data_IF_135768500808
#
_entry.id   IF_135768500808
#
_cell.length_a   1.000
_cell.length_b   1.000
_cell.length_c   1.000
_cell.angle_alpha   90.00
_cell.angle_beta   90.00
_cell.angle_gamma   90.00
#
_symmetry.space_group_name_H-M   'P 1'
#
loop_
_entity.id
_entity.type
_entity.pdbx_description
1 polymer ?
#
# COMPACT_ATOMS: atom_id res chain seq x y z
N UNK A 1 0.40 -20.61 17.31
CA UNK A 1 -0.53 -20.44 17.44
C UNK A 1 -1.49 -20.20 16.10
N UNK A 2 -2.54 -20.79 15.92
CA UNK A 2 -3.15 -20.62 14.50
C UNK A 2 -3.53 -19.14 14.63
N UNK A 3 -3.00 -18.04 13.16
CA UNK A 3 -3.73 -16.80 13.18
C UNK A 3 -5.39 -16.69 12.96
N UNK A 4 -6.15 -16.35 13.54
CA UNK A 4 -7.19 -16.04 13.15
C UNK A 4 -7.96 -14.94 12.43
N UNK A 5 -8.04 -15.49 10.83
CA UNK A 5 -8.41 -14.73 10.24
C UNK A 5 -10.00 -14.04 10.24
N UNK A 6 -9.79 -13.40 9.00
CA UNK A 6 -12.01 -12.81 9.53
C UNK A 6 -12.30 -13.66 7.93
N UNK A 7 -12.68 -14.52 7.98
CA UNK A 7 -14.04 -15.70 7.41
C UNK A 7 -14.63 -14.66 7.67
N UNK A 8 -15.62 -14.35 8.19
CA UNK A 8 -16.71 -13.47 8.64
C UNK A 8 -16.85 -11.83 8.68
N UNK A 9 -15.65 -11.60 7.60
CA UNK A 9 -15.67 -9.73 7.58
C UNK A 9 -16.49 -9.44 6.34
N UNK A 10 -17.28 -8.42 6.73
CA UNK A 10 -18.35 -7.55 5.68
C UNK A 10 -17.33 -6.47 4.80
N UNK A 11 -16.37 -5.53 5.19
CA UNK A 11 -15.48 -4.28 5.10
C UNK A 11 -14.57 -5.01 4.15
N UNK A 12 -15.08 -4.78 2.91
CA UNK A 12 -13.79 -4.81 1.87
C UNK A 12 -13.56 -3.35 1.04
N UNK A 13 -13.00 -2.76 1.78
CA UNK A 13 -13.07 -1.25 1.26
C UNK A 13 -11.63 -1.34 0.84
N UNK A 14 -11.25 -0.94 0.07
CA UNK A 14 -9.48 -0.51 -0.38
C UNK A 14 -8.45 -0.17 0.74
N UNK A 15 -9.13 -0.10 1.92
CA UNK A 15 -8.51 1.19 2.86
C UNK A 15 -9.19 2.03 3.30
N UNK A 16 -9.49 2.58 4.45
CA UNK A 16 -8.96 1.05 5.85
C UNK A 16 -9.49 -0.09 5.70
N UNK A 17 -8.54 -1.07 5.90
CA UNK A 17 -9.15 -2.11 5.74
C UNK A 17 -10.28 -2.42 7.11
N UNK A 18 -10.91 -4.19 7.39
CA UNK A 18 -11.28 -4.33 8.55
C UNK A 18 -9.99 -4.64 9.39
N UNK A 19 -10.42 -4.98 10.90
CA UNK A 19 -9.26 -5.04 12.00
C UNK A 19 -10.10 -6.44 12.78
N UNK A 20 -9.07 -7.22 13.67
CA UNK A 20 -9.91 -8.00 14.23
C UNK A 20 -9.97 -7.80 15.35
N UNK A 21 -11.06 -8.22 16.03
CA UNK A 21 -11.65 -7.45 17.46
C UNK A 21 -10.07 -7.42 18.80
N UNK A 22 -9.29 -8.37 18.41
CA UNK A 22 -8.08 -8.74 19.22
C UNK A 22 -7.33 -6.95 19.33
N UNK A 23 -7.03 -6.91 18.25
CA UNK A 23 -6.33 -5.92 17.40
C UNK A 23 -6.57 -5.08 18.40
N UNK A 24 -7.81 -4.31 18.11
CA UNK A 24 -8.44 -3.37 18.72
C UNK A 24 -8.70 -3.09 20.15
N UNK A 25 -9.05 -4.18 20.57
CA UNK A 25 -9.02 -4.48 21.98
C UNK A 25 -7.48 -3.98 22.67
N UNK A 26 -6.28 -4.50 22.39
CA UNK A 26 -5.21 -4.25 22.67
C UNK A 26 -5.31 -3.22 22.57
N UNK A 27 -5.43 -2.00 22.61
CA UNK A 27 -5.48 -0.34 22.45
C UNK A 27 -5.91 -0.15 24.03
N UNK A 28 -6.51 -0.97 24.79
CA UNK A 28 -7.32 -0.47 25.68
C UNK A 28 -5.94 -0.55 26.93
N UNK A 29 -4.91 -1.19 26.44
CA UNK A 29 -3.64 -1.45 27.66
C UNK A 29 -3.27 -0.42 28.25
N UNK A 30 -2.99 -0.57 29.86
CA UNK A 30 -2.62 0.96 30.07
C UNK A 30 -1.72 1.38 29.64
N UNK A 31 -1.42 2.78 29.89
CA UNK A 31 -0.43 3.40 29.40
C UNK A 31 0.93 3.25 30.24
N UNK A 32 2.35 3.51 29.42
CA UNK A 32 3.68 3.25 29.12
C UNK A 32 4.47 4.12 29.46
N UNK A 33 5.57 4.51 29.97
CA UNK A 33 6.40 5.38 29.44
C UNK A 33 7.27 5.36 28.27
N UNK A 34 7.10 6.33 27.30
CA UNK A 34 7.89 6.15 25.69
C UNK A 34 9.30 6.28 25.82
N UNK A 35 9.88 6.20 26.88
CA UNK A 35 11.63 6.54 26.91
C UNK A 35 12.08 5.22 28.38
N UNK A 36 11.03 4.21 28.02
CA UNK A 36 11.47 3.56 29.30
C UNK A 36 11.64 1.74 28.78
N UNK A 37 11.80 0.25 29.73
CA UNK A 37 12.21 -0.41 29.20
C UNK A 37 11.34 -1.14 28.53
N UNK A 38 9.89 -1.09 29.28
CA UNK A 38 8.70 -1.41 28.92
C UNK A 38 8.15 -1.25 27.20
N UNK A 39 8.74 0.14 26.93
CA UNK A 39 8.24 0.35 25.82
C UNK A 39 9.48 0.63 24.59
N UNK A 40 10.66 0.23 24.53
CA UNK A 40 12.03 -0.33 24.13
C UNK A 40 12.06 -2.01 24.04
N UNK A 41 11.47 -2.67 24.83
CA UNK A 41 10.91 -4.20 24.66
C UNK A 41 9.97 -4.37 23.78
N UNK A 42 8.68 -3.59 23.57
CA UNK A 42 7.52 -3.58 22.69
C UNK A 42 8.37 -2.81 21.62
N UNK A 43 8.90 -2.10 21.52
CA UNK A 43 9.67 -1.23 20.24
C UNK A 43 9.96 -2.71 19.72
N UNK A 44 11.34 -3.32 20.20
CA UNK A 44 11.93 -4.57 19.85
C UNK A 44 11.38 -5.45 19.29
N UNK A 45 9.88 -5.99 19.68
CA UNK A 45 9.44 -7.34 19.28
C UNK A 45 8.69 -6.43 18.23
N UNK A 46 8.09 -4.99 17.65
CA UNK A 46 7.81 -4.73 16.96
C UNK A 46 8.84 -5.11 15.41
N UNK A 47 10.06 -4.69 15.68
CA UNK A 47 11.24 -4.35 14.67
C UNK A 47 10.90 -5.83 14.09
N UNK A 48 11.39 -6.65 15.14
CA UNK A 48 11.67 -8.05 14.69
C UNK A 48 9.97 -8.49 13.28
N UNK A 49 9.12 -8.18 13.78
CA UNK A 49 7.96 -8.90 13.16
C UNK A 49 8.17 -7.69 11.74
N UNK A 50 8.58 -6.90 11.57
CA UNK A 50 8.54 -5.76 10.53
C UNK A 50 9.81 -5.54 9.93
N UNK A 51 10.77 -6.04 10.04
CA UNK A 51 12.04 -6.99 9.53
C UNK A 51 11.70 -8.03 8.48
N UNK A 52 10.72 -8.63 9.07
CA UNK A 52 10.55 -10.20 8.36
C UNK A 52 9.22 -9.43 7.30
N UNK A 53 8.68 -8.38 7.50
CA UNK A 53 7.67 -8.46 6.51
C UNK A 53 8.07 -7.46 5.37
N UNK A 54 9.22 -6.48 6.13
CA UNK A 54 9.82 -5.53 4.73
C UNK A 54 10.90 -6.63 4.29
N UNK A 55 11.58 -7.72 4.68
CA UNK A 55 12.62 -8.39 3.90
C UNK A 55 13.35 -7.49 3.74
N UNK A 56 13.84 -7.00 5.44
CA UNK A 56 14.86 -6.42 5.71
C UNK A 56 16.01 -6.72 6.88
N UNK A 57 16.99 -6.48 7.10
CA UNK A 57 17.72 -6.18 8.02
C UNK A 57 18.01 -4.95 9.03
N UNK A 58 17.64 -3.65 8.30
CA UNK A 58 17.62 -2.63 8.41
C UNK A 58 16.84 -2.36 9.59
N UNK A 59 16.53 -1.12 10.20
CA UNK A 59 15.53 -0.47 11.08
C UNK A 59 14.45 -0.12 10.47
N UNK A 60 12.87 -0.61 10.75
CA UNK A 60 11.81 -0.08 10.27
C UNK A 60 11.50 1.21 10.64
N UNK A 61 11.00 2.34 10.71
CA UNK A 61 10.71 3.22 11.30
C UNK A 61 9.53 3.77 11.92
N UNK A 62 9.00 3.84 12.70
CA UNK A 62 7.49 3.67 12.94
C UNK A 62 7.46 5.18 13.40
N UNK A 63 6.27 5.27 12.74
CA UNK A 63 5.59 7.19 12.78
C UNK A 63 4.12 7.26 13.10
N UNK A 64 3.47 8.23 14.16
CA UNK A 64 2.74 8.07 14.41
C UNK A 64 2.07 8.97 13.44
N UNK A 65 1.71 8.66 11.84
CA UNK A 65 1.36 9.43 11.01
C UNK A 65 0.57 8.30 9.76
N UNK A 66 0.06 9.85 9.06
CA UNK A 66 -0.48 8.57 7.67
C UNK A 66 0.77 8.47 7.22
N UNK A 67 0.95 7.42 5.69
CA UNK A 67 2.08 7.01 5.19
C UNK A 67 2.39 8.56 4.36
N UNK A 68 1.47 9.26 3.58
CA UNK A 68 1.56 10.76 3.27
C UNK A 68 2.84 10.94 4.01
N UNK A 69 3.31 11.33 5.52
CA UNK A 69 4.14 12.03 5.90
C UNK A 69 5.58 10.75 5.69
N UNK A 70 5.46 10.02 5.64
CA UNK A 70 6.54 9.24 4.86
C UNK A 70 6.88 9.14 3.70
N UNK A 71 6.42 9.61 2.94
CA UNK A 71 6.38 9.90 1.29
C UNK A 71 7.04 11.35 1.49
N UNK A 72 6.79 12.19 2.05
CA UNK A 72 7.24 13.77 2.39
C UNK A 72 8.65 13.35 2.70
N UNK A 73 8.88 12.29 4.35
CA UNK A 73 10.01 12.19 4.54
C UNK A 73 11.17 11.46 3.22
N UNK A 74 10.75 10.82 2.76
CA UNK A 74 11.75 10.60 1.86
C UNK A 74 11.88 10.94 0.71
N UNK A 75 10.78 11.99 0.41
CA UNK A 75 11.31 13.12 -1.20
C UNK A 75 12.25 14.51 -0.37
N UNK A 76 11.88 14.77 0.97
CA UNK A 76 12.91 15.25 1.49
C UNK A 76 14.22 15.31 2.06
N UNK A 77 14.72 13.73 2.33
CA UNK A 77 15.66 13.05 2.50
C UNK A 77 16.54 12.79 1.57
N UNK A 78 15.84 12.26 0.03
CA UNK A 78 16.38 12.36 -1.15
C UNK A 78 17.48 13.22 -1.57
N UNK A 79 18.89 12.68 -2.51
CA UNK A 79 19.77 13.58 -2.51
C UNK A 79 19.25 14.67 -3.44
N UNK A 80 20.12 15.86 -3.38
CA UNK A 80 19.70 17.42 -4.09
C UNK A 80 19.79 16.36 -5.54
N UNK A 81 18.29 17.35 -6.32
CA UNK A 81 18.57 17.58 -8.04
C UNK A 81 17.20 17.16 -7.96
N UNK A 82 16.84 16.69 -9.88
CA UNK A 82 15.71 16.96 -10.15
C UNK A 82 15.22 15.46 -9.68
N UNK A 83 13.97 15.35 -9.46
CA UNK A 83 13.35 13.78 -8.95
C UNK A 83 11.80 13.78 -10.52
N UNK A 84 11.94 12.43 -11.05
CA UNK A 84 11.43 11.86 -11.99
C UNK A 84 10.04 10.83 -11.03
N UNK A 85 8.76 11.58 -11.17
CA UNK A 85 7.91 10.82 -10.77
C UNK A 85 6.76 9.96 -11.63
N UNK A 86 6.91 8.69 -11.62
CA UNK A 86 6.00 8.07 -12.51
C UNK A 86 4.77 7.53 -12.17
N UNK A 87 3.61 8.45 -12.82
CA UNK A 87 2.30 8.71 -12.60
C UNK A 87 1.24 7.79 -13.48
N UNK A 88 0.99 6.54 -12.85
CA UNK A 88 -0.07 5.41 -13.43
C UNK A 88 -1.44 5.51 -12.49
N UNK A 89 -1.95 6.42 -11.75
CA UNK A 89 -2.87 6.84 -10.55
C UNK A 89 -2.84 7.88 -9.30
N UNK A 90 -3.97 8.13 -8.58
CA UNK A 90 -3.84 8.96 -8.54
C UNK A 90 -2.86 9.52 -6.75
N UNK A 91 -2.50 8.20 -6.63
CA UNK A 91 -1.49 7.67 -5.65
C UNK A 91 -0.08 7.91 -5.64
N UNK A 92 0.04 7.96 -6.73
CA UNK A 92 1.54 8.19 -7.07
C UNK A 92 1.34 9.75 -8.03
N UNK A 93 -0.05 10.14 -8.69
CA UNK A 93 -0.33 11.96 -8.90
C UNK A 93 -0.27 12.31 -7.39
N UNK A 94 -0.22 11.96 -6.28
CA UNK A 94 -0.38 12.53 -4.95
C UNK A 94 1.35 12.87 -4.73
N UNK A 95 2.00 11.17 -5.03
CA UNK A 95 3.99 11.37 -4.67
C UNK A 95 4.55 12.31 -5.38
N UNK A 96 4.02 12.60 -6.65
CA UNK A 96 4.16 14.23 -7.67
C UNK A 96 4.04 15.15 -6.55
N UNK A 97 2.99 14.98 -6.19
CA UNK A 97 2.58 16.73 -6.10
C UNK A 97 3.30 16.69 -4.72
N UNK A 98 4.04 15.88 -3.55
CA UNK A 98 4.48 16.18 -2.83
C UNK A 98 6.10 16.39 -3.02
N UNK A 99 6.52 15.65 -4.21
CA UNK A 99 7.76 16.67 -4.68
C UNK A 99 7.70 17.94 -5.32
N UNK A 100 6.63 18.34 -5.96
CA UNK A 100 6.79 19.80 -6.05
C UNK A 100 6.38 20.62 -4.79
N UNK A 101 5.29 19.96 -3.38
CA UNK A 101 5.13 20.93 -2.60
C UNK A 101 6.14 21.06 -1.56
N UNK A 102 7.53 20.00 -1.78
CA UNK A 102 8.59 20.06 -1.29
C UNK A 102 9.68 20.95 -1.48
N UNK A 103 9.57 21.60 -3.09
CA UNK A 103 10.68 22.63 -3.21
C UNK A 103 11.25 21.96 -4.28
N UNK A 104 11.36 20.47 -4.58
CA UNK A 104 11.66 19.98 -5.64
C UNK A 104 11.13 19.92 -7.29
N UNK A 105 12.52 19.54 -8.10
CA UNK A 105 12.28 20.10 -9.32
C UNK A 105 11.31 18.85 -9.94
N UNK A 106 10.94 18.89 -10.47
CA UNK A 106 9.84 17.12 -10.60
C UNK A 106 9.33 17.02 -12.14
N UNK A 107 9.83 16.14 -13.09
CA UNK A 107 9.59 15.63 -13.98
C UNK A 107 8.39 14.44 -13.67
N UNK A 108 7.14 14.00 -14.40
CA UNK A 108 5.91 13.67 -14.66
C UNK A 108 6.40 12.72 -15.73
N UNK A 109 6.69 11.06 -15.58
CA UNK A 109 6.32 10.61 -16.66
C UNK A 109 5.08 9.54 -16.56
N UNK A 110 3.93 10.05 -17.29
CA UNK A 110 2.82 9.84 -17.07
C UNK A 110 2.89 8.50 -17.87
N UNK A 111 1.61 7.54 -17.31
CA UNK A 111 0.95 6.10 -17.80
C UNK A 111 -0.45 6.15 -17.72
N UNK A 112 -0.91 5.67 -18.34
CA UNK A 112 -2.32 5.02 -18.68
C UNK A 112 -2.82 4.63 -17.33
N UNK A 113 -3.90 4.88 -16.80
CA UNK A 113 -4.72 4.37 -15.56
C UNK A 113 -5.03 3.03 -16.00
N UNK A 114 -4.23 2.36 -15.19
CA UNK A 114 -4.42 1.05 -15.60
C UNK A 114 -2.98 -0.03 -16.14
N UNK A 115 -2.01 0.74 -16.69
CA UNK A 115 -0.77 0.09 -17.26
C UNK A 115 -0.13 0.31 -16.22
N UNK A 116 1.00 -0.42 -16.46
CA UNK A 116 2.20 -0.47 -15.35
C UNK A 116 3.61 0.69 -15.77
N UNK A 117 4.26 1.40 -15.93
CA UNK A 117 5.43 2.40 -16.77
C UNK A 117 6.23 0.52 -18.10
N UNK A 118 6.33 1.52 -18.74
CA UNK A 118 7.03 1.02 -19.91
C UNK A 118 9.05 1.15 -19.36
N UNK A 119 9.65 0.07 -19.32
CA UNK A 119 10.68 0.27 -19.02
C UNK A 119 11.92 0.72 -19.70
N UNK A 120 11.77 0.64 -20.85
CA UNK A 120 12.01 1.53 -22.26
C UNK A 120 12.27 2.45 -22.33
N UNK A 121 11.34 3.17 -22.35
CA UNK A 121 10.31 4.72 -22.32
C UNK A 121 11.36 5.14 -20.83
N UNK A 122 11.29 4.44 -19.59
CA UNK A 122 11.81 4.91 -18.20
C UNK A 122 13.18 4.83 -18.51
N UNK A 123 13.88 4.06 -19.31
CA UNK A 123 15.45 3.77 -19.56
C UNK A 123 15.61 5.36 -20.12
N UNK A 124 14.98 5.30 -21.66
CA UNK A 124 15.04 6.43 -22.52
C UNK A 124 15.42 8.04 -21.45
N UNK A 125 14.14 7.99 -20.32
CA UNK A 125 13.58 9.04 -19.82
C UNK A 125 14.87 10.09 -18.90
N UNK A 126 15.51 8.23 -17.90
CA UNK A 126 16.46 8.58 -17.54
C UNK A 126 18.07 8.74 -18.10
N UNK A 127 18.01 8.26 -19.12
CA UNK A 127 19.58 8.39 -20.08
C UNK A 127 19.30 9.96 -20.49
N UNK A 128 18.25 10.68 -20.73
CA UNK A 128 17.71 11.81 -21.91
C UNK A 128 18.43 13.19 -20.30
N UNK A 129 18.26 12.65 -19.22
CA UNK A 129 18.15 13.75 -18.08
C UNK A 129 18.57 12.73 -16.81
N UNK A 130 19.85 13.68 -16.20
CA UNK A 130 19.88 13.16 -14.95
C UNK A 130 19.26 13.77 -13.90
N UNK A 131 18.63 12.56 -13.07
CA UNK A 131 17.92 12.64 -11.95
C UNK A 131 18.53 12.22 -10.01
N UNK A 132 18.36 12.81 -9.68
CA UNK A 132 18.49 12.08 -8.24
C UNK A 132 17.79 11.33 -7.09
N UNK A 133 16.45 10.63 -8.01
CA UNK A 133 15.82 9.81 -7.37
C UNK A 133 14.90 9.98 -8.22
N UNK A 134 13.98 8.77 -8.36
CA UNK A 134 12.79 7.92 -8.79
C UNK A 134 11.64 8.06 -7.75
N UNK A 135 10.00 8.51 -7.85
CA UNK A 135 8.99 7.78 -7.27
C UNK A 135 8.27 7.05 -8.11
N UNK A 136 7.97 6.05 -7.60
CA UNK A 136 7.28 4.93 -7.64
C UNK A 136 6.14 4.21 -6.97
N UNK A 137 4.91 4.12 -6.90
CA UNK A 137 3.95 3.40 -5.84
C UNK A 137 4.04 1.82 -6.83
N UNK A 138 4.29 0.89 -5.82
CA UNK A 138 4.28 -0.34 -6.11
C UNK A 138 2.92 -1.17 -6.34
N UNK A 139 1.78 -1.15 -5.66
CA UNK A 139 0.74 -1.26 -5.69
C UNK A 139 -0.30 -0.11 -5.94
N UNK A 140 -0.62 0.58 -6.90
CA UNK A 140 -1.56 1.51 -7.32
C UNK A 140 -3.10 1.95 -6.88
N UNK A 141 -3.48 1.83 -5.54
CA UNK A 141 -4.88 1.59 -5.09
C UNK A 141 -6.25 1.80 -6.24
N UNK A 142 -6.24 3.17 -6.79
CA UNK A 142 -7.40 4.23 -7.57
C UNK A 142 -6.98 3.17 -8.79
N UNK A 143 -6.52 2.19 -8.98
CA UNK A 143 -6.17 1.42 -10.38
C UNK A 143 -6.01 0.01 -10.59
N UNK A 144 -6.25 -0.30 -9.21
CA UNK A 144 -5.25 -1.69 -9.19
C UNK A 144 -4.09 -2.17 -9.90
N UNK A 145 -3.26 -1.41 -10.91
CA UNK A 145 -1.96 -1.55 -10.96
C UNK A 145 -0.95 -2.02 -9.96
N UNK A 146 -0.20 -3.02 -10.29
CA UNK A 146 1.17 -3.60 -9.78
C UNK A 146 2.22 -3.35 -10.29
N UNK A 147 3.56 -2.40 -10.17
CA UNK A 147 4.32 -2.00 -10.67
C UNK A 147 5.93 -3.08 -10.19
N UNK A 148 6.33 -3.25 -11.54
CA UNK A 148 8.05 -3.82 -11.15
C UNK A 148 8.98 -2.82 -10.48
N UNK A 149 8.57 -3.29 -9.18
CA UNK A 149 9.29 -1.88 -8.20
C UNK A 149 10.84 -2.01 -8.22
N UNK A 150 11.52 -3.35 -8.61
CA UNK A 150 12.77 -4.02 -8.41
C UNK A 150 13.09 -3.69 -9.72
N UNK A 151 12.57 -4.03 -10.82
CA UNK A 151 13.27 -3.69 -12.38
C UNK A 151 13.31 -1.70 -12.31
N UNK A 152 12.31 -1.13 -11.80
CA UNK A 152 12.17 0.72 -11.45
C UNK A 152 13.07 1.04 -10.80
N UNK A 153 13.74 0.21 -9.74
CA UNK A 153 14.82 0.71 -8.50
C UNK A 153 16.36 0.16 -9.29
N UNK A 154 16.22 -0.99 -10.21
CA UNK A 154 17.73 -1.00 -10.73
C UNK A 154 18.00 -0.12 -12.07
N UNK A 155 16.71 0.32 -12.72
CA UNK A 155 17.10 1.28 -14.04
C UNK A 155 17.44 2.57 -13.12
N UNK A 156 16.55 2.95 -11.89
CA UNK A 156 16.88 4.10 -11.53
C UNK A 156 19.23 4.35 -11.05
N UNK A 157 19.09 3.34 -10.71
CA UNK A 157 20.27 2.64 -9.99
C UNK A 157 21.61 3.04 -11.02
N UNK A 158 21.10 2.35 -12.57
CA UNK A 158 21.87 2.08 -13.57
C UNK A 158 22.27 3.69 -13.95
N UNK A 159 21.39 4.66 -13.67
CA UNK A 159 21.66 5.79 -14.25
C UNK A 159 21.70 6.98 -12.98
N UNK A 160 22.08 6.50 -11.68
CA UNK A 160 23.02 7.26 -10.16
C UNK A 160 21.46 7.76 -9.74
N UNK A 161 20.03 7.45 -9.94
CA UNK A 161 19.17 7.90 -9.16
C UNK A 161 18.67 7.05 -7.91
N UNK A 162 17.93 7.55 -6.90
CA UNK A 162 17.58 6.45 -5.82
C UNK A 162 16.23 6.23 -6.32
N UNK A 163 15.67 5.02 -5.50
CA UNK A 163 14.59 5.11 -5.78
C UNK A 163 13.54 5.11 -4.60
N UNK A 164 12.78 6.07 -4.42
CA UNK A 164 11.32 5.94 -3.73
C UNK A 164 10.27 5.45 -3.69
N UNK A 165 9.57 4.43 -2.76
CA UNK A 165 8.30 3.24 -2.99
C UNK A 165 7.52 3.52 -2.18
N UNK A 166 6.34 3.83 -3.14
CA UNK A 166 5.90 3.76 -1.73
C UNK A 166 4.63 2.42 -2.09
N UNK A 167 4.65 1.74 -0.65
CA UNK A 167 4.40 0.69 -1.20
C UNK A 167 2.93 0.07 0.07
N UNK A 168 2.08 1.30 0.12
CA UNK A 168 1.22 1.48 1.24
C UNK A 168 0.10 0.63 0.94
N UNK A 169 -0.42 0.34 -0.10
CA UNK A 169 -1.29 -0.97 -0.37
C UNK A 169 -0.51 -2.68 -1.12
N UNK A 170 0.62 -2.49 -1.27
CA UNK A 170 1.81 -3.41 -1.68
C UNK A 170 2.47 -4.59 -0.14
N UNK A 171 3.05 -3.39 0.81
CA UNK A 171 3.53 -4.44 1.76
C UNK A 171 2.80 -5.23 2.48
N UNK A 172 3.05 -6.05 2.53
CA UNK A 172 1.76 -7.27 3.35
C UNK A 172 0.80 -7.87 2.64
N UNK A 173 0.59 -7.61 1.02
CA UNK A 173 0.04 -8.36 0.28
C UNK A 173 0.58 -8.56 -1.01
N UNK A 174 1.71 -7.59 -1.63
CA UNK A 174 2.65 -8.25 -2.71
C UNK A 174 3.81 -8.63 -1.90
N UNK A 175 4.32 -9.39 -2.87
CA UNK A 175 5.83 -9.49 -2.48
C UNK A 175 6.86 -8.52 -2.58
N UNK A 176 7.51 -7.74 -1.89
CA UNK A 176 8.83 -6.70 -1.27
C UNK A 176 9.78 -7.59 -0.69
N UNK A 177 10.67 -7.36 -1.08
CA UNK A 177 12.29 -7.64 -0.34
C UNK A 177 12.91 -6.77 -0.59
N UNK A 178 12.90 -6.04 0.68
CA UNK A 178 13.82 -4.55 0.52
C UNK A 178 15.65 -5.09 0.27
N UNK A 179 15.95 -5.58 1.04
CA UNK A 179 17.70 -5.86 0.85
C UNK A 179 17.99 -6.88 -0.05
N UNK A 180 16.99 -7.74 -0.63
CA UNK A 180 17.51 -8.58 -1.91
C UNK A 180 17.35 -7.75 -3.10
N UNK A 181 16.55 -6.88 -3.18
CA UNK A 181 15.94 -5.76 -4.64
C UNK A 181 16.67 -4.30 -4.13
N UNK A 182 17.78 -4.63 -3.41
CA UNK A 182 18.54 -3.20 -2.84
C UNK A 182 17.83 -2.06 -3.36
N UNK A 183 16.72 -2.24 -2.27
CA UNK A 183 15.92 -0.96 -2.46
C UNK A 183 16.46 0.68 -1.67
N UNK A 184 15.98 1.57 -1.65
CA UNK A 184 16.85 2.79 -1.02
C UNK A 184 15.98 3.45 0.16
N UNK A 185 14.44 2.97 -0.38
CA UNK A 185 13.75 3.49 0.29
C UNK A 185 12.02 2.89 0.17
N UNK A 186 11.13 2.54 1.20
CA UNK A 186 9.95 1.61 0.70
C UNK A 186 9.61 2.06 2.14
N UNK A 187 7.91 2.72 2.05
CA UNK A 187 7.17 3.05 3.27
C UNK A 187 5.99 1.85 2.52
N UNK A 188 4.96 1.71 4.11
CA UNK A 188 4.00 1.58 4.50
C UNK A 188 2.63 1.88 5.28
N UNK A 189 1.71 2.12 5.49
CA UNK A 189 0.59 2.20 6.64
C UNK A 189 -0.22 1.05 6.93
N UNK A 190 -0.14 1.46 8.40
CA UNK A 190 -0.72 0.47 9.24
C UNK A 190 -2.53 0.01 8.55
N UNK A 191 -2.97 0.55 7.90
CA UNK A 191 -4.87 0.66 7.87
C UNK A 191 -4.85 0.06 6.36
N UNK A 192 -3.84 -0.80 6.10
CA UNK A 192 -3.62 -1.49 4.54
C UNK A 192 -3.58 -2.96 4.64
N UNK A 193 -2.99 -3.62 3.95
CA UNK A 193 -2.27 -5.22 4.10
C UNK A 193 -2.36 -5.35 5.70
N UNK A 194 -1.55 -4.95 6.37
CA UNK A 194 -1.26 -4.70 7.64
C UNK A 194 -1.78 -4.98 8.54
N UNK A 195 -3.63 -4.44 8.70
CA UNK A 195 -4.81 -4.81 8.84
C UNK A 195 -4.65 -4.57 10.63
N UNK A 196 -4.24 -2.85 10.71
CA UNK A 196 -3.91 -2.53 11.86
C UNK A 196 -4.85 -1.10 11.64
N UNK A 197 -5.67 -0.76 12.56
CA UNK A 197 -6.30 0.84 13.11
C UNK A 197 -5.15 2.09 12.16
N UNK A 198 -5.60 3.10 11.36
CA UNK A 198 -5.04 3.80 10.97
C UNK A 198 -4.37 5.05 11.96
N UNK A 199 -3.33 5.49 11.34
CA UNK A 199 -2.50 6.10 12.12
C UNK A 199 -0.80 6.17 12.56
N UNK A 200 -0.63 4.73 12.03
CA UNK A 200 0.77 4.42 11.95
C UNK A 200 0.97 4.67 10.41
N UNK A 201 2.43 4.48 10.62
CA UNK A 201 3.30 4.34 9.34
C UNK A 201 4.46 3.98 9.53
N UNK A 202 4.85 3.20 8.29
CA UNK A 202 6.30 2.38 8.27
C UNK A 202 6.97 2.61 7.04
N UNK A 203 8.48 2.93 7.48
CA UNK A 203 8.93 3.13 6.17
C UNK A 203 10.87 2.26 6.61
N UNK A 204 11.55 2.00 5.70
CA UNK A 204 12.99 1.55 5.74
C UNK A 204 13.73 2.03 4.95
N UNK A 205 14.98 2.47 5.07
CA UNK A 205 15.74 2.89 4.25
C UNK A 205 17.01 2.25 3.91
N UNK A 206 17.99 2.36 3.11
CA UNK A 206 19.13 1.66 3.02
C UNK A 206 20.46 2.82 3.61
N UNK A 207 21.28 1.41 3.97
CA UNK A 207 22.47 2.52 4.68
C UNK A 207 22.71 4.25 3.56
N UNK A 208 23.43 3.27 2.81
CA UNK A 208 23.36 4.78 2.02
C UNK A 208 22.63 5.99 1.48
N UNK A 209 21.47 5.50 1.15
CA UNK A 209 20.24 6.58 1.38
C UNK A 209 20.63 7.59 3.37
N UNK A 210 20.75 6.77 4.14
CA UNK A 210 20.81 7.41 5.47
C UNK A 210 22.13 8.24 5.01
N UNK A 211 22.98 7.42 4.40
CA UNK A 211 24.22 8.65 5.16
C UNK A 211 24.14 9.85 3.85
N UNK A 212 23.71 9.37 2.58
CA UNK A 212 23.73 10.74 1.53
C UNK A 212 21.92 11.13 2.82
N UNK A 213 21.37 11.44 2.80
CA UNK A 213 20.26 12.38 3.66
C UNK A 213 21.01 13.02 4.50
N UNK A 214 22.03 12.57 5.65
CA UNK A 214 22.83 13.32 6.82
C UNK A 214 23.24 14.47 6.02
N UNK A 215 23.73 14.55 4.72
CA UNK A 215 24.41 15.80 3.61
C UNK A 215 22.86 16.77 3.53
N UNK A 216 21.85 16.44 3.62
CA UNK A 216 20.92 17.17 2.83
C UNK A 216 20.12 18.26 3.76
N UNK A 217 19.81 19.66 3.56
CA UNK A 217 19.64 20.61 4.19
C UNK A 217 18.06 20.51 4.34
N UNK A 218 16.95 20.95 5.05
CA UNK A 218 16.06 21.33 4.93
C UNK A 218 15.17 19.69 5.12
N UNK A 219 15.69 18.75 5.75
CA UNK A 219 15.02 17.20 6.24
C UNK A 219 13.94 17.67 6.98
N UNK A 220 13.48 18.85 7.50
CA UNK A 220 12.58 19.18 8.54
C UNK A 220 13.30 18.68 10.12
N UNK A 221 12.43 18.49 11.04
CA UNK A 221 12.57 18.19 12.14
C UNK A 221 11.44 17.02 12.79
N UNK A 222 10.50 17.00 12.08
CA UNK A 222 9.05 16.02 12.33
C UNK A 222 9.28 14.28 11.40
N UNK A 223 9.83 14.83 10.60
CA UNK A 223 9.96 13.69 9.41
C UNK A 223 11.17 13.48 8.64
N UNK A 224 12.16 14.13 9.65
CA UNK A 224 13.73 13.52 9.59
C UNK A 224 13.97 12.15 9.53
N UNK A 225 14.63 11.19 8.49
CA UNK A 225 14.65 9.84 8.52
C UNK A 225 16.17 9.51 9.29
N UNK A 226 16.72 10.03 9.32
CA UNK A 226 18.23 10.17 9.53
C UNK A 226 17.88 10.27 11.43
N UNK A 227 17.08 10.96 12.08
CA UNK A 227 16.51 11.05 13.81
C UNK A 227 15.58 9.36 13.49
N UNK A 228 14.68 9.17 12.92
CA UNK A 228 14.21 7.87 12.45
C UNK A 228 14.87 6.96 12.79
N UNK A 229 16.11 6.59 11.85
CA UNK A 229 17.51 5.71 11.64
C UNK A 229 17.84 5.75 13.37
N UNK A 230 18.39 6.78 13.84
CA UNK A 230 19.15 6.62 14.90
C UNK A 230 18.34 6.63 16.50
N UNK A 231 17.21 6.68 16.50
CA UNK A 231 16.36 6.30 16.81
C UNK A 231 15.43 4.80 17.30
N UNK A 232 15.33 4.37 16.30
CA UNK A 232 14.59 3.25 16.10
C UNK A 232 16.06 2.05 16.56
N UNK A 233 17.40 2.60 15.90
CA UNK A 233 18.42 1.57 16.99
C UNK A 233 18.77 1.47 18.05
N UNK A 234 17.95 2.50 18.99
CA UNK A 234 17.73 2.50 20.09
C UNK A 234 16.37 1.84 20.34
N UNK A 235 15.31 1.41 19.77
CA UNK A 235 14.67 0.67 20.32
C UNK A 235 13.11 1.89 20.74
N UNK A 236 13.32 3.22 20.24
CA UNK A 236 12.68 4.24 20.26
C UNK A 236 12.27 5.12 19.20
N UNK A 237 11.13 6.19 19.65
CA UNK A 237 10.76 6.53 18.32
C UNK A 237 11.37 7.96 18.97
N UNK A 238 11.51 9.31 17.72
CA UNK A 238 12.38 10.28 17.97
C UNK A 238 11.01 11.20 18.94
N UNK A 239 9.70 10.90 18.72
CA UNK A 239 8.54 12.24 18.82
C UNK A 239 7.63 10.79 20.24
N UNK A 240 6.86 11.36 20.85
CA UNK A 240 5.94 10.71 21.47
C UNK A 240 5.18 10.12 20.74
N UNK A 241 4.92 8.80 20.81
CA UNK A 241 4.29 7.43 19.70
C UNK A 241 3.01 7.38 20.20
N UNK A 242 2.18 7.12 19.41
CA UNK A 242 0.97 6.76 19.56
C UNK A 242 0.58 5.46 20.12
N UNK A 243 0.97 5.09 21.76
CA UNK A 243 1.38 3.72 22.27
C UNK A 243 -0.03 2.85 22.38
N UNK A 244 -1.31 3.58 22.52
CA UNK A 244 -2.20 2.55 22.25
C UNK A 244 -2.50 1.93 20.72
N UNK A 245 -1.70 2.20 19.59
CA UNK A 245 -1.55 1.94 17.83
C UNK A 245 -0.43 0.77 17.99
N UNK A 246 0.73 1.17 19.32
CA UNK A 246 1.87 0.22 19.36
C UNK A 246 1.26 -1.17 20.01
N UNK A 247 0.30 -1.20 20.96
CA UNK A 247 -0.19 -2.10 21.60
C UNK A 247 -1.20 -3.07 20.83
N UNK A 248 -1.36 -2.29 19.47
CA UNK A 248 -2.21 -2.81 18.38
C UNK A 248 -1.58 -3.79 17.58
N UNK A 249 -0.43 -3.07 16.96
CA UNK A 249 0.57 -3.63 16.65
C UNK A 249 1.69 -4.59 17.08
N UNK A 250 1.74 -4.65 18.60
CA UNK A 250 2.11 -5.89 19.10
C UNK A 250 1.46 -6.96 18.81
N UNK A 251 -0.04 -7.55 18.63
CA UNK A 251 -1.14 -8.31 18.66
C UNK A 251 -0.66 -8.46 17.06
N UNK A 252 -0.71 -7.75 16.23
CA UNK A 252 -1.28 -8.06 14.67
C UNK A 252 0.07 -8.01 13.30
N UNK A 253 1.07 -7.58 14.23
CA UNK A 253 2.39 -7.39 13.65
C UNK A 253 3.15 -9.21 13.69
N UNK A 254 3.18 -10.09 15.08
CA UNK A 254 3.87 -11.14 15.27
C UNK A 254 2.61 -12.44 14.75
N UNK A 255 1.34 -12.06 14.12
CA UNK A 255 0.56 -12.59 13.62
C UNK A 255 0.71 -12.95 12.29
N UNK A 256 1.17 -11.60 11.76
CA UNK A 256 1.41 -11.57 10.40
C UNK A 256 2.91 -12.36 10.10
N UNK A 257 4.02 -11.74 10.54
CA UNK A 257 4.93 -13.09 10.65
C UNK A 257 4.89 -14.71 10.95
N UNK A 258 4.48 -14.97 11.73
CA UNK A 258 3.72 -16.25 12.20
C UNK A 258 2.89 -16.70 10.95
N UNK A 259 1.94 -16.28 9.86
CA UNK A 259 1.32 -16.48 8.84
C UNK A 259 2.53 -17.02 7.99
N UNK A 260 3.77 -16.38 7.98
CA UNK A 260 4.97 -16.24 6.84
C UNK A 260 4.50 -15.60 5.63
N UNK A 261 5.73 -14.31 5.63
CA UNK A 261 4.96 -13.83 3.94
C UNK A 261 4.87 -14.35 2.79
N UNK A 262 5.03 -15.41 2.37
CA UNK A 262 5.03 -16.50 1.58
C UNK A 262 3.60 -16.59 1.58
N UNK A 263 2.46 -17.32 2.72
CA UNK A 263 1.42 -17.73 2.64
C UNK A 263 0.57 -16.68 2.66
N UNK A 264 1.33 -15.32 3.36
CA UNK A 264 0.29 -14.41 3.05
C UNK A 264 0.18 -13.75 1.77
N UNK A 265 1.40 -13.94 1.10
CA UNK A 265 1.43 -13.37 -0.34
C UNK A 265 0.10 -14.11 -1.22
N UNK A 266 0.53 -15.62 -1.23
CA UNK A 266 -0.03 -16.61 -2.04
C UNK A 266 -1.61 -16.46 -1.55
N UNK A 267 -2.00 -16.40 -0.26
CA UNK A 267 -3.32 -16.13 0.03
C UNK A 267 -4.46 -14.67 -0.81
N UNK A 268 -3.11 -13.76 -0.73
CA UNK A 268 -3.57 -12.38 -1.44
C UNK A 268 -3.94 -12.65 -2.77
N UNK A 269 -3.01 -13.14 -3.55
CA UNK A 269 -3.07 -13.60 -5.01
C UNK A 269 -4.15 -14.15 -5.36
N UNK A 270 -4.58 -15.34 -4.35
CA UNK A 270 -5.44 -16.38 -4.60
C UNK A 270 -6.97 -15.61 -4.74
N UNK A 271 -6.90 -14.45 -4.01
CA UNK A 271 -7.98 -13.49 -3.66
C UNK A 271 -8.31 -12.83 -4.77
N UNK A 272 -7.14 -12.27 -5.09
CA UNK A 272 -7.09 -11.37 -6.39
C UNK A 272 -7.79 -12.56 -7.68
N UNK A 273 -7.08 -13.30 -8.31
CA UNK A 273 -7.50 -14.36 -9.07
C UNK A 273 -8.79 -14.37 -9.12
N UNK A 274 -9.58 -14.75 -7.88
CA UNK A 274 -11.03 -15.63 -8.31
C UNK A 274 -11.87 -14.10 -8.21
N UNK A 275 -11.25 -12.44 -7.82
CA UNK A 275 -11.96 -11.62 -8.06
C UNK A 275 -12.08 -11.48 -9.48
N UNK A 276 -10.67 -11.54 -10.02
CA UNK A 276 -10.59 -11.56 -11.88
C UNK A 276 -11.49 -12.42 -12.54
N UNK A 277 -11.73 -13.94 -11.84
CA UNK A 277 -12.62 -14.24 -12.45
C UNK A 277 -14.02 -14.59 -12.56
N UNK A 278 -14.20 -13.72 -11.43
CA UNK A 278 -15.91 -13.11 -10.81
C UNK A 278 -16.11 -12.03 -11.94
N UNK A 279 -15.29 -11.58 -12.58
CA UNK A 279 -15.39 -10.02 -13.37
C UNK A 279 -15.67 -10.66 -14.44
N UNK A 280 -14.30 -11.61 -14.96
CA UNK A 280 -15.53 -12.14 -15.96
C UNK A 280 -16.34 -12.65 -16.10
N UNK A 281 -16.93 -13.47 -15.23
CA UNK A 281 -18.22 -14.11 -15.21
C UNK A 281 -19.31 -13.05 -15.09
N UNK A 282 -19.38 -11.95 -14.76
CA UNK A 282 -19.77 -10.93 -14.05
C UNK A 282 -20.27 -9.89 -15.81
N UNK A 283 -18.73 -10.23 -16.40
CA UNK A 283 -19.21 -9.24 -17.73
C UNK A 283 -19.42 -10.05 -18.99
N UNK A 284 -19.77 -11.38 -18.77
CA UNK A 284 -20.19 -12.32 -19.73
C UNK A 284 -21.67 -12.36 -19.10
N UNK A 285 -22.09 -12.21 -18.35
CA UNK A 285 -23.74 -12.07 -17.61
C UNK A 285 -24.84 -10.70 -18.08
N UNK A 286 -23.55 -9.51 -17.89
CA UNK A 286 -24.37 -8.28 -18.10
C UNK A 286 -23.85 -7.46 -19.18
N UNK A 287 -22.45 -7.03 -19.34
CA UNK A 287 -22.24 -6.51 -20.14
C UNK A 287 -20.46 -6.30 -20.49
N UNK A 288 -20.01 -6.59 -21.49
CA UNK A 288 -18.46 -6.47 -21.82
C UNK A 288 -17.83 -5.42 -21.91
N UNK A 289 -18.43 -3.77 -21.06
CA UNK A 289 -17.57 -3.25 -20.66
C UNK A 289 -17.26 -3.58 -19.27
N UNK A 290 -18.34 -4.04 -18.35
CA UNK A 290 -16.99 -4.90 -17.02
C UNK A 290 -15.91 -5.12 -17.30
N UNK A 291 -15.32 -4.40 -16.56
CA UNK A 291 -13.90 -5.27 -16.82
C UNK A 291 -12.72 -4.98 -15.47
N UNK A 292 -11.51 -5.31 -15.36
CA UNK A 292 -10.65 -5.07 -14.38
C UNK A 292 -9.92 -4.01 -14.95
N UNK A 293 -9.73 -2.75 -14.55
CA UNK A 293 -8.85 -1.85 -14.91
C UNK A 293 -7.52 -2.14 -15.22
N UNK A 294 -6.66 -2.33 -14.20
CA UNK A 294 -5.22 -3.18 -14.25
C UNK A 294 -5.21 -3.77 -15.60
N UNK A 295 -4.65 -4.04 -16.37
CA UNK A 295 -3.76 -4.83 -17.47
C UNK A 295 -3.33 -6.43 -16.99
N UNK A 296 -3.94 -7.72 -17.41
CA UNK A 296 -3.68 -8.85 -17.15
C UNK A 296 -1.98 -8.57 -16.84
N UNK A 297 -1.47 -9.67 -15.84
CA UNK A 297 -0.19 -10.26 -15.66
C UNK A 297 0.56 -8.67 -14.73
N UNK A 298 -0.48 -7.15 -14.49
CA UNK A 298 0.62 -5.88 -13.51
C UNK A 298 -0.90 -5.85 -12.83
N UNK A 299 -1.58 -6.94 -12.09
CA UNK A 299 -2.62 -6.73 -11.39
C UNK A 299 -2.39 -7.25 -9.90
N UNK A 300 -2.56 -5.86 -9.11
CA UNK A 300 -2.03 -5.67 -7.39
C UNK A 300 -2.92 -7.05 -6.85
N UNK A 301 -2.54 -7.69 -6.19
CA UNK A 301 -3.05 -9.33 -4.88
C UNK A 301 -3.54 -8.44 -4.01
N UNK A 302 -4.27 -6.62 -3.45
CA UNK A 302 -4.60 -5.92 -2.17
C UNK A 302 -6.23 -5.83 -2.95
N UNK A 303 -6.41 -5.22 -4.47
CA UNK A 303 -7.10 -4.31 -4.72
C UNK A 303 -7.30 -4.67 -6.07
N UNK A 304 -8.68 -4.47 -6.53
CA UNK A 304 -9.39 -5.15 -7.84
C UNK A 304 -10.13 -3.79 -8.06
N UNK A 305 -9.67 -3.08 -9.36
CA UNK A 305 -10.42 -1.91 -9.76
C UNK A 305 -11.40 -2.59 -10.86
N UNK A 306 -12.41 -1.98 -10.89
CA UNK A 306 -13.61 -2.39 -11.86
C UNK A 306 -14.36 -1.38 -12.25
N UNK A 307 -14.19 -1.10 -13.34
CA UNK A 307 -15.11 -0.16 -14.64
C UNK A 307 -16.02 -0.86 -14.90
N UNK A 308 -17.16 -0.12 -14.73
CA UNK A 308 -18.97 0.00 -14.85
C UNK A 308 -19.10 0.52 -16.09
N UNK A 309 -19.96 -0.19 -17.06
CA UNK A 309 -20.69 0.17 -18.29
C UNK A 309 -21.35 1.98 -17.99
N UNK A 310 -21.35 2.87 -19.28
CA UNK A 310 -22.18 3.62 -18.68
C UNK A 310 -23.13 3.83 -18.50
N UNK A 311 -24.15 3.13 -18.60
CA UNK A 311 -25.51 3.06 -17.55
C UNK A 311 -25.74 2.73 -16.03
N UNK A 312 -24.37 2.65 -15.65
CA UNK A 312 -24.50 1.95 -14.14
C UNK A 312 -23.59 3.11 -13.42
N UNK A 313 -23.82 3.88 -12.44
CA UNK A 313 -22.88 4.54 -11.64
C UNK A 313 -22.43 3.62 -10.17
N UNK A 314 -21.23 4.11 -9.83
CA UNK A 314 -20.56 3.48 -8.84
C UNK A 314 -21.38 3.63 -7.62
N UNK A 315 -21.98 4.58 -7.29
CA UNK A 315 -23.52 5.08 -6.14
C UNK A 315 -24.33 3.73 -6.25
N UNK A 316 -25.01 3.49 -7.07
CA UNK A 316 -26.33 2.53 -7.03
C UNK A 316 -25.28 1.16 -6.90
N UNK A 317 -24.30 0.83 -7.62
CA UNK A 317 -23.73 -0.18 -6.93
C UNK A 317 -23.42 -0.37 -5.45
N UNK A 318 -22.75 0.46 -5.02
CA UNK A 318 -22.58 0.17 -3.47
C UNK A 318 -23.56 0.74 -2.50
N UNK A 319 -24.64 0.93 -3.09
CA UNK A 319 -26.12 1.17 -2.64
C UNK A 319 -26.42 -0.70 -2.57
N UNK A 320 -26.68 -0.78 -3.61
CA UNK A 320 -27.05 -2.08 -3.53
C UNK A 320 -26.39 -3.07 -2.78
N UNK A 321 -24.87 -3.30 -2.67
CA UNK A 321 -23.64 -3.87 -2.05
C UNK A 321 -23.79 -3.65 -0.56
N UNK A 322 -24.41 -2.55 -0.17
CA UNK A 322 -24.77 -2.46 1.57
C UNK A 322 -26.01 -2.90 1.58
N UNK A 323 -27.00 -2.93 0.83
CA UNK A 323 -28.38 -3.49 1.59
C UNK A 323 -28.08 -5.31 1.32
N UNK A 324 -26.99 -5.97 0.55
CA UNK A 324 -26.56 -7.03 0.93
C UNK A 324 -25.45 -7.18 2.77
N UNK A 325 -25.37 -6.07 3.07
CA UNK A 325 -24.58 -6.00 4.60
C UNK A 325 -22.67 -6.30 4.13
N UNK A 326 -22.71 -5.63 3.47
CA UNK A 326 -21.16 -5.72 2.35
C UNK A 326 -20.88 -4.48 2.43
N UNK A 327 -19.49 -3.75 2.36
CA UNK A 327 -18.65 -2.43 2.19
C UNK A 327 -17.75 -3.10 1.61
N UNK A 328 -18.07 -2.38 0.29
CA UNK A 328 -17.08 -1.97 -0.80
C UNK A 328 -16.53 -0.58 -1.33
N UNK A 329 -15.56 0.04 -2.30
CA UNK A 329 -15.45 1.11 -2.43
C UNK A 329 -15.41 1.11 -3.35
N UNK A 330 -15.95 2.98 -3.48
CA UNK A 330 -16.19 3.66 -4.90
C UNK A 330 -14.67 3.86 -5.93
N UNK A 331 -14.21 4.18 -7.25
CA UNK A 331 -13.52 4.41 -7.85
C UNK A 331 -12.71 5.57 -6.95
N UNK A 332 -11.58 6.02 -7.64
CA UNK A 332 -11.16 6.73 -6.96
C UNK A 332 -10.64 7.91 -8.01
N UNK A 333 -10.42 8.85 -7.59
CA UNK A 333 -9.87 10.45 -8.52
C UNK A 333 -10.98 10.77 -9.25
N UNK A 334 -10.20 10.23 -11.24
CA UNK A 334 -10.96 10.79 -12.12
C UNK A 334 -12.00 9.24 -12.31
N UNK A 335 -12.18 8.31 -11.69
CA UNK A 335 -12.82 7.27 -11.79
C UNK A 335 -13.84 6.96 -10.88
N UNK A 336 -14.04 8.08 -10.27
CA UNK A 336 -14.58 7.95 -8.62
C UNK A 336 -15.98 7.55 -9.04
N UNK A 337 -16.70 8.14 -9.92
CA UNK A 337 -18.39 7.59 -10.26
C UNK A 337 -18.37 5.97 -11.52
N UNK A 338 -17.37 6.02 -12.32
CA UNK A 338 -16.92 4.83 -13.44
C UNK A 338 -16.25 3.64 -12.87
N UNK A 339 -16.00 3.87 -11.96
CA UNK A 339 -15.39 2.17 -11.50
C UNK A 339 -15.90 1.79 -9.47
N UNK A 340 -15.68 0.93 -9.56
CA UNK A 340 -15.87 0.09 -7.87
C UNK A 340 -14.57 -0.24 -7.69
N UNK A 341 -14.44 -0.97 -6.45
CA UNK A 341 -13.04 -0.91 -6.07
C UNK A 341 -13.28 -2.31 -5.25
N UNK A 342 -13.15 -3.65 -5.08
CA UNK A 342 -12.67 -4.72 -3.88
C UNK A 342 -11.63 -4.69 -3.30
N UNK A 343 -11.50 -4.56 -2.19
CA UNK A 343 -10.05 -4.47 -1.45
C UNK A 343 -10.51 -6.18 -0.55
N UNK A 344 -9.22 -6.72 -1.27
CA UNK A 344 -9.17 -7.74 -0.82
C UNK A 344 -7.92 -8.32 0.13
N UNK A 345 -7.49 -7.12 0.98
CA UNK A 345 -6.42 -7.10 1.27
C UNK A 345 -6.56 -7.33 3.36
N UNK A 346 -5.68 -7.59 3.53
CA UNK A 346 -5.45 -8.03 5.10
C UNK A 346 -5.21 -8.83 5.70
N UNK A 347 -6.52 -9.24 6.92
CA UNK A 347 -6.52 -10.54 7.25
C UNK A 347 -7.74 -11.47 6.74
N UNK A 348 -8.31 -10.56 5.37
CA UNK A 348 -9.66 -11.56 4.49
C UNK A 348 -8.93 -12.71 4.37
N UNK A 349 -9.93 -13.69 3.97
CA UNK A 349 -10.18 -14.88 3.64
C UNK A 349 -10.53 -15.60 2.30
N UNK A 350 -10.45 -16.39 1.56
CA UNK A 350 -10.97 -16.65 -0.03
C UNK A 350 -12.20 -16.84 0.94
N UNK A 351 -12.85 -17.57 1.83
CA UNK A 351 -14.30 -18.12 2.26
C UNK A 351 -14.67 -16.58 2.45
N UNK A 352 -14.01 -15.09 2.99
CA UNK A 352 -14.83 -14.40 3.65
C UNK A 352 -15.31 -13.52 1.98
N UNK A 353 -13.79 -13.68 1.36
CA UNK A 353 -14.05 -13.32 -0.45
C UNK A 353 -15.14 -13.25 -1.08
N UNK A 354 -15.78 -15.31 -1.18
CA UNK A 354 -16.86 -15.64 -1.39
C UNK A 354 -18.20 -15.19 -1.22
N UNK A 355 -18.03 -15.10 -0.12
CA UNK A 355 -19.58 -13.91 0.44
C UNK A 355 -19.68 -12.94 -0.17
N UNK A 356 -18.55 -11.97 0.31
CA UNK A 356 -18.68 -10.69 -0.99
C UNK A 356 -19.02 -10.75 -1.81
N UNK A 357 -18.60 -11.95 -2.88
CA UNK A 357 -18.77 -11.86 -4.62
C UNK A 357 -19.79 -12.06 -4.57
N UNK A 358 -20.49 -12.74 -3.59
CA UNK A 358 -22.46 -13.76 -4.19
C UNK A 358 -23.16 -12.27 -3.49
N UNK A 359 -22.73 -11.63 -2.67
CA UNK A 359 -23.33 -10.42 -2.05
C UNK A 359 -23.62 -9.05 -3.04
N UNK A 360 -22.11 -9.60 -4.11
CA UNK A 360 -21.83 -8.26 -5.10
C UNK A 360 -22.76 -8.85 -6.12
N UNK A 361 -22.77 -10.36 -6.79
CA UNK A 361 -23.40 -10.78 -7.56
C UNK A 361 -25.07 -10.18 -7.41
N UNK A 362 -25.49 -10.30 -6.35
CA UNK A 362 -27.21 -10.06 -6.33
C UNK A 362 -27.23 -8.66 -6.51
N UNK A 363 -26.22 -7.69 -6.17
CA UNK A 363 -26.29 -6.16 -6.01
C UNK A 363 -26.19 -5.42 -7.33
N UNK A 364 -25.15 -6.33 -8.37
CA UNK A 364 -25.24 -6.21 -9.79
C UNK A 364 -26.64 -6.49 -10.66
N UNK A 365 -27.08 -7.78 -10.05
CA UNK A 365 -28.07 -8.41 -10.86
C UNK A 365 -29.39 -7.28 -10.97
N UNK A 366 -29.63 -6.48 -9.54
CA UNK A 366 -30.19 -5.34 -8.82
C UNK A 366 -30.36 -4.14 -9.82
N UNK A 367 -28.95 -3.94 -10.37
CA UNK A 367 -28.84 -2.54 -11.01
C UNK A 367 -28.49 -2.75 -12.26
N UNK A 368 -27.97 -3.99 -12.97
CA UNK A 368 -27.92 -3.99 -14.24
C UNK A 368 -28.83 -4.72 -14.97
N UNK A 369 -29.48 -4.90 -15.84
CA UNK A 369 -30.08 -5.79 -16.99
C UNK A 369 -29.41 -6.95 -17.23
N UNK A 370 -29.39 -8.21 -17.24
CA UNK A 370 -29.11 -9.31 -17.99
C UNK A 370 -29.06 -9.14 -19.36
N UNK A 371 -28.07 -9.63 -19.67
CA UNK A 371 -28.25 -9.81 -21.70
C UNK A 371 -29.24 -10.86 -21.92
N UNK A 372 -30.34 -10.11 -22.48
CA UNK A 372 -31.48 -11.71 -23.34
C UNK A 372 -30.57 -12.34 -24.47
N UNK A 373 -30.34 -13.28 -24.02
CA UNK A 373 -29.93 -14.36 -24.95
C UNK A 373 -30.68 -14.35 -26.58
#
# INVERSE_FOLDING_TARGET
MTVALLDNGTFFFPGPTEVRAEVLQAMTRPMVAHRGAVFEDLFGRLQAALQVIFGTSRPVYISSSSATGLMEAGVRCAPAGRILSIVNGAFSARFAAIVAASGRENDVLEVRWGDTVDLDRLAAQLKATRYAAVTVVHSETSTGALTDVRAVTRLAHDHGAVCLVDSVTGIGAAELRFDEWELDYALTGSQKALALPPGLAFATASSAFIESAKQQPGRGLYFDLVEFDAYALKNQTPNTPAIPLFFAADVQLPAIAAETMRARWDRHASMANRTDQWVDQLAARHDEALRVLAVRGHRSPSVTSIMLPPSVTATAVLRAVALEGFTIGSGYGKNKETSVRIGHMGDHTLAGLERCLAACDRAFDAVMPQRRT
#
